data_IF_786544922786
#
_entry.id   IF_786544922786
#
_cell.length_a   1.000
_cell.length_b   1.000
_cell.length_c   1.000
_cell.angle_alpha   90.00
_cell.angle_beta   90.00
_cell.angle_gamma   90.00
#
_symmetry.space_group_name_H-M   'P 1'
#
loop_
_entity.id
_entity.type
_entity.pdbx_description
1 polymer ?
#
# COMPACT_ATOMS: atom_id res chain seq x y z
N UNK A 1 11.41 -15.45 -19.06
CA UNK A 1 10.69 -15.73 -18.08
C UNK A 1 9.85 -15.67 -17.52
N UNK A 2 8.89 -17.08 -17.21
CA UNK A 2 7.98 -16.48 -16.28
C UNK A 2 7.88 -16.62 -14.71
N UNK A 3 7.12 -15.93 -13.96
CA UNK A 3 7.30 -15.70 -12.43
C UNK A 3 7.22 -17.31 -12.48
N UNK A 4 7.88 -18.19 -11.20
CA UNK A 4 8.10 -19.11 -10.28
C UNK A 4 6.80 -19.00 -9.38
N UNK A 5 6.64 -20.78 -8.78
CA UNK A 5 5.08 -20.83 -7.26
C UNK A 5 5.74 -20.23 -6.74
N UNK A 6 6.49 -19.71 -5.84
CA UNK A 6 7.15 -18.83 -5.17
C UNK A 6 6.14 -17.19 -4.85
N UNK A 7 6.68 -16.97 -6.08
CA UNK A 7 5.89 -15.89 -6.54
C UNK A 7 4.44 -15.81 -6.77
N UNK A 8 3.82 -17.03 -7.44
CA UNK A 8 2.53 -17.27 -7.49
C UNK A 8 1.68 -17.77 -5.65
N UNK A 9 2.51 -17.78 -4.96
CA UNK A 9 2.38 -18.01 -4.02
C UNK A 9 1.84 -16.52 -3.24
N UNK A 10 2.64 -15.89 -3.41
CA UNK A 10 3.08 -14.75 -2.62
C UNK A 10 1.63 -13.67 -3.25
N UNK A 11 1.55 -14.09 -4.45
CA UNK A 11 0.25 -13.22 -5.52
C UNK A 11 -0.99 -13.42 -4.28
N UNK A 12 -1.00 -14.90 -4.52
CA UNK A 12 -2.19 -15.72 -3.53
C UNK A 12 -2.45 -14.87 -2.39
N UNK A 13 -0.96 -14.85 -1.58
CA UNK A 13 -1.26 -13.99 -0.33
C UNK A 13 -1.45 -12.72 0.02
N UNK A 14 -1.26 -11.94 -0.84
CA UNK A 14 -1.47 -10.97 -1.09
C UNK A 14 -2.88 -10.32 -1.80
N UNK A 15 -3.60 -11.24 -2.53
CA UNK A 15 -4.96 -10.63 -2.89
C UNK A 15 -6.10 -11.16 -1.36
N UNK A 16 -5.40 -12.27 -0.81
CA UNK A 16 -5.89 -12.46 0.88
C UNK A 16 -6.06 -11.62 2.27
N UNK A 17 -4.92 -11.00 2.05
CA UNK A 17 -4.13 -9.80 2.37
C UNK A 17 -5.02 -8.42 2.03
N UNK A 18 -5.42 -8.13 0.59
CA UNK A 18 -6.44 -7.17 0.16
C UNK A 18 -7.62 -7.23 0.54
N UNK A 19 -8.15 -8.87 0.67
CA UNK A 19 -9.76 -8.79 1.04
C UNK A 19 -9.37 -8.54 2.54
N UNK A 20 -8.65 -8.66 3.54
CA UNK A 20 -8.46 -8.39 5.05
C UNK A 20 -8.69 -7.08 5.15
N UNK A 21 -7.79 -6.61 4.39
CA UNK A 21 -7.91 -4.86 4.34
C UNK A 21 -9.11 -4.52 4.10
N UNK A 22 -9.54 -4.60 3.20
CA UNK A 22 -11.26 -4.13 2.56
C UNK A 22 -11.92 -4.66 3.72
N UNK A 23 -11.87 -5.65 4.93
CA UNK A 23 -12.94 -5.93 5.88
C UNK A 23 -12.41 -4.78 6.65
N UNK A 24 -11.24 -4.19 7.20
CA UNK A 24 -11.09 -3.55 7.97
C UNK A 24 -11.76 -2.24 7.89
N UNK A 25 -11.51 -1.76 6.64
CA UNK A 25 -12.16 -0.28 6.17
C UNK A 25 -13.95 -0.44 6.35
N UNK A 26 -14.18 -1.67 5.63
CA UNK A 26 -15.90 -2.04 5.65
C UNK A 26 -16.11 -1.40 7.25
N UNK A 27 -15.76 -2.06 8.14
CA UNK A 27 -16.15 -1.71 9.69
C UNK A 27 -15.80 -0.13 10.22
N UNK A 28 -14.60 0.40 9.40
CA UNK A 28 -14.61 1.65 9.65
C UNK A 28 -15.46 2.46 8.95
N UNK A 29 -16.11 2.07 7.48
CA UNK A 29 -16.77 2.74 6.79
C UNK A 29 -18.10 2.79 7.57
N UNK A 30 -18.58 1.79 7.59
CA UNK A 30 -19.87 2.12 9.19
C UNK A 30 -20.30 2.64 9.80
N UNK A 31 -19.11 2.49 11.23
CA UNK A 31 -18.92 3.56 11.97
C UNK A 31 -18.94 4.81 11.56
N UNK A 32 -17.78 5.26 10.48
CA UNK A 32 -17.83 6.73 9.81
C UNK A 32 -19.03 6.99 9.36
N UNK A 33 -20.29 6.17 8.83
CA UNK A 33 -21.64 6.64 7.59
C UNK A 33 -22.47 6.81 8.76
N UNK A 34 -22.32 6.07 10.08
CA UNK A 34 -23.51 6.44 11.22
C UNK A 34 -23.36 7.66 11.78
N UNK A 35 -22.42 8.24 12.13
CA UNK A 35 -21.65 8.81 12.72
C UNK A 35 -22.21 10.43 12.24
N UNK A 36 -21.49 10.47 10.77
CA UNK A 36 -21.77 11.13 9.48
C UNK A 36 -23.35 11.80 9.36
N UNK A 37 -23.98 10.26 8.97
CA UNK A 37 -25.50 10.43 9.15
C UNK A 37 -26.14 11.36 10.28
N UNK A 38 -25.89 10.69 11.56
CA UNK A 38 -26.40 11.58 12.49
C UNK A 38 -25.99 12.77 12.56
N UNK A 39 -24.97 13.20 12.44
CA UNK A 39 -24.57 14.70 12.39
C UNK A 39 -25.23 15.86 11.29
N UNK A 40 -25.13 14.94 10.24
CA UNK A 40 -25.84 15.53 8.80
C UNK A 40 -27.56 16.08 8.75
N UNK A 41 -28.03 14.66 9.70
CA UNK A 41 -29.48 14.56 9.38
C UNK A 41 -30.13 15.57 10.17
N UNK A 42 -29.58 16.89 11.17
CA UNK A 42 -30.39 17.96 11.66
C UNK A 42 -30.03 19.01 11.07
N UNK A 43 -29.29 19.15 9.72
CA UNK A 43 -30.07 20.11 8.94
C UNK A 43 -30.50 19.78 7.85
N UNK A 44 -31.36 18.54 7.76
CA UNK A 44 -31.97 18.26 6.61
C UNK A 44 -32.81 18.84 6.24
N UNK A 45 -33.53 19.27 7.06
CA UNK A 45 -34.66 20.15 7.57
C UNK A 45 -34.64 21.71 6.74
N UNK A 46 -33.59 22.41 7.86
CA UNK A 46 -33.52 23.40 7.03
C UNK A 46 -32.81 23.93 5.78
N UNK A 47 -32.39 22.56 5.57
CA UNK A 47 -31.23 23.28 4.32
C UNK A 47 -32.18 22.67 3.01
N UNK A 48 -32.94 21.82 3.23
CA UNK A 48 -34.48 21.71 2.16
C UNK A 48 -34.80 23.15 1.83
N UNK A 49 -35.58 23.47 2.87
CA UNK A 49 -36.40 24.71 3.09
C UNK A 49 -35.94 25.85 2.09
N UNK A 50 -34.03 25.51 2.62
CA UNK A 50 -33.42 27.35 1.74
C UNK A 50 -33.12 26.97 0.32
N UNK A 51 -32.70 25.28 0.24
CA UNK A 51 -32.46 24.85 -1.41
C UNK A 51 -33.98 25.14 -1.94
N UNK A 52 -35.31 25.56 -1.68
CA UNK A 52 -36.33 25.85 -1.86
C UNK A 52 -36.80 27.01 -2.65
N UNK A 53 -36.34 28.00 -1.04
CA UNK A 53 -36.00 29.51 -1.47
C UNK A 53 -35.37 30.12 -2.43
N UNK A 54 -33.85 28.84 -3.11
CA UNK A 54 -32.82 29.09 -3.85
C UNK A 54 -33.63 28.57 -5.46
N UNK A 55 -34.64 27.61 -5.17
CA UNK A 55 -35.46 27.01 -6.31
C UNK A 55 -36.34 28.15 -6.81
N UNK A 56 -36.88 28.98 -6.33
CA UNK A 56 -38.07 29.92 -6.60
C UNK A 56 -37.29 31.22 -6.13
N UNK A 57 -36.50 31.61 -6.57
CA UNK A 57 -35.13 32.53 -6.77
C UNK A 57 -35.46 33.88 -5.68
N UNK A 58 -36.36 33.35 -4.42
CA UNK A 58 -36.16 33.94 -3.46
C UNK A 58 -35.13 34.27 -2.69
N UNK A 59 -33.63 33.71 -2.82
CA UNK A 59 -32.34 33.62 -1.34
C UNK A 59 -30.93 33.19 -3.32
N UNK A 60 -30.41 34.21 -3.05
CA UNK A 60 -29.22 33.42 -4.20
C UNK A 60 -28.78 32.49 -3.39
N UNK A 61 -27.49 31.55 -4.69
CA UNK A 61 -27.06 30.58 -4.53
C UNK A 61 -25.46 30.72 -3.50
N UNK A 62 -25.18 31.73 -3.47
CA UNK A 62 -23.97 32.37 -2.54
C UNK A 62 -24.65 32.41 -0.98
N UNK A 63 -25.99 32.89 -1.24
CA UNK A 63 -26.52 33.17 0.44
C UNK A 63 -26.54 32.14 1.33
N UNK A 64 -26.99 31.08 0.14
CA UNK A 64 -27.43 29.82 0.54
C UNK A 64 -25.75 28.83 1.07
N UNK A 65 -25.00 29.01 0.27
CA UNK A 65 -24.09 28.25 0.49
C UNK A 65 -22.82 28.88 1.68
N UNK A 66 -22.99 30.12 1.83
CA UNK A 66 -22.55 30.51 3.01
C UNK A 66 -22.99 29.97 4.14
N UNK A 67 -24.62 30.32 4.32
CA UNK A 67 -25.17 29.65 5.75
C UNK A 67 -24.60 27.83 5.55
N UNK A 68 -25.09 27.44 4.19
CA UNK A 68 -23.93 26.22 5.19
C UNK A 68 -22.66 25.68 5.52
N UNK A 69 -21.68 26.56 4.89
CA UNK A 69 -20.64 26.86 5.48
C UNK A 69 -20.60 27.56 6.79
N UNK A 70 -21.20 28.07 7.41
CA UNK A 70 -21.36 28.71 8.70
C UNK A 70 -21.82 28.14 9.59
N UNK A 71 -22.59 27.17 9.28
CA UNK A 71 -23.77 26.56 10.24
C UNK A 71 -23.44 25.08 10.45
N UNK A 72 -23.14 24.29 9.16
CA UNK A 72 -22.51 23.38 9.09
C UNK A 72 -20.84 22.99 9.39
N UNK A 73 -19.85 23.59 8.96
CA UNK A 73 -18.87 23.40 9.28
C UNK A 73 -17.58 24.03 10.14
N UNK A 74 -18.30 25.54 10.29
CA UNK A 74 -17.59 26.43 11.39
C UNK A 74 -18.29 26.30 13.16
N UNK A 75 -18.58 24.80 13.20
CA UNK A 75 -19.54 25.12 14.48
C UNK A 75 -18.46 24.01 15.07
N UNK A 76 -18.51 24.15 16.45
CA UNK A 76 -17.55 22.97 17.44
C UNK A 76 -18.18 21.44 17.12
N UNK A 77 -19.81 21.57 16.86
CA UNK A 77 -20.42 20.26 16.87
C UNK A 77 -19.16 19.25 15.33
N UNK A 78 -18.97 20.12 14.49
CA UNK A 78 -18.66 19.83 12.82
C UNK A 78 -16.95 19.57 13.24
N UNK A 79 -16.21 20.56 14.17
CA UNK A 79 -14.97 20.16 14.54
C UNK A 79 -15.10 18.87 16.02
N UNK A 80 -15.68 18.31 16.19
CA UNK A 80 -15.86 17.13 17.22
C UNK A 80 -15.99 16.12 16.36
N UNK A 81 -17.14 16.20 14.94
CA UNK A 81 -17.16 15.02 13.90
C UNK A 81 -16.36 14.94 13.57
N UNK A 82 -15.64 15.91 13.11
CA UNK A 82 -14.25 15.49 12.36
C UNK A 82 -13.22 14.85 13.18
N UNK A 83 -13.08 14.80 14.56
CA UNK A 83 -11.91 14.53 15.36
C UNK A 83 -12.57 12.96 15.25
N UNK A 84 -13.32 12.94 15.81
CA UNK A 84 -14.21 11.03 15.79
C UNK A 84 -14.06 10.38 14.61
N UNK A 85 -14.25 11.03 13.62
CA UNK A 85 -14.05 10.33 12.07
C UNK A 85 -12.71 9.92 11.93
N UNK A 86 -11.71 10.98 11.92
CA UNK A 86 -10.25 10.94 12.23
C UNK A 86 -10.19 9.86 12.79
N UNK A 87 -10.22 10.10 13.99
CA UNK A 87 -9.52 8.65 14.68
C UNK A 87 -9.92 7.34 15.02
N UNK A 88 -11.18 6.89 14.33
CA UNK A 88 -11.85 6.15 13.51
C UNK A 88 -11.08 5.32 11.86
N UNK A 89 -10.32 6.18 11.71
CA UNK A 89 -9.82 6.42 10.59
C UNK A 89 -8.05 5.73 10.73
N UNK A 90 -7.73 6.83 11.77
CA UNK A 90 -6.30 6.39 12.28
C UNK A 90 -6.18 5.11 12.57
N UNK A 91 -7.34 4.57 13.58
CA UNK A 91 -7.35 3.18 13.97
C UNK A 91 -7.22 2.10 13.21
N UNK A 92 -8.17 2.57 12.30
CA UNK A 92 -8.25 1.68 10.66
C UNK A 92 -7.10 1.35 10.29
N UNK A 93 -6.17 2.77 10.28
CA UNK A 93 -4.68 2.58 9.52
C UNK A 93 -3.78 1.65 10.21
N UNK A 94 -3.77 2.00 11.24
CA UNK A 94 -3.21 1.11 12.03
C UNK A 94 -3.51 -0.33 11.99
N UNK A 95 -4.26 -0.79 12.60
CA UNK A 95 -4.87 -2.00 12.06
C UNK A 95 -4.20 -2.69 10.98
N UNK A 96 -5.01 -1.93 9.77
CA UNK A 96 -4.74 -2.49 8.61
C UNK A 96 -2.76 -2.74 8.64
N UNK A 97 -2.07 -1.80 9.01
CA UNK A 97 -0.32 -1.52 8.93
C UNK A 97 0.14 -2.95 9.92
N UNK A 98 -0.31 -2.83 11.03
CA UNK A 98 -0.03 -4.07 11.71
C UNK A 98 -0.54 -5.48 11.58
N UNK A 99 -1.37 -5.44 10.73
CA UNK A 99 -1.38 -6.90 9.72
C UNK A 99 -0.99 -6.98 8.86
N UNK A 100 -0.50 -5.96 7.80
CA UNK A 100 0.39 -5.81 6.97
C UNK A 100 1.58 -6.56 7.48
N UNK A 101 2.51 -5.97 8.22
CA UNK A 101 3.59 -5.98 9.24
C UNK A 101 3.84 -7.42 9.36
N UNK A 102 2.86 -8.04 10.11
CA UNK A 102 2.41 -9.83 10.48
C UNK A 102 2.75 -10.34 9.26
N UNK A 103 2.31 -9.88 7.94
CA UNK A 103 2.70 -10.79 6.80
C UNK A 103 4.03 -10.86 6.32
N UNK A 104 4.54 -9.95 6.45
CA UNK A 104 6.09 -9.87 5.95
C UNK A 104 7.06 -11.13 5.95
N UNK A 105 6.93 -11.73 7.07
CA UNK A 105 7.99 -12.09 7.49
C UNK A 105 8.09 -13.93 7.04
N UNK A 106 6.49 -14.10 6.75
CA UNK A 106 6.31 -15.07 5.74
C UNK A 106 6.72 -15.11 4.33
N UNK A 107 6.31 -14.04 3.52
CA UNK A 107 6.68 -13.72 2.75
C UNK A 107 7.78 -13.82 2.62
N UNK A 108 9.02 -13.61 3.13
CA UNK A 108 10.29 -13.10 2.74
C UNK A 108 11.05 -14.58 3.21
N UNK A 109 10.54 -15.66 4.28
CA UNK A 109 10.82 -16.73 5.04
C UNK A 109 10.62 -18.04 3.02
N UNK A 110 8.98 -17.44 2.63
CA UNK A 110 9.20 -18.29 1.45
C UNK A 110 10.23 -18.05 0.19
N UNK A 111 10.35 -16.74 0.06
CA UNK A 111 11.06 -16.61 -1.22
C UNK A 111 12.62 -16.19 -1.11
N UNK A 112 13.19 -16.39 -0.08
CA UNK A 112 14.21 -16.77 0.42
C UNK A 112 14.71 -17.96 0.35
N UNK A 113 13.46 -19.28 0.51
CA UNK A 113 13.80 -20.72 0.67
C UNK A 113 13.69 -20.83 -0.86
N UNK A 114 12.99 -20.41 -1.89
CA UNK A 114 12.40 -20.97 -2.89
C UNK A 114 13.78 -20.62 -4.37
N UNK A 115 14.48 -19.41 -3.70
CA UNK A 115 15.45 -18.97 -4.28
C UNK A 115 16.92 -20.24 -4.03
N UNK A 116 16.76 -20.55 -3.09
CA UNK A 116 17.63 -21.75 -1.88
C UNK A 116 17.23 -22.71 -3.11
N UNK A 117 16.63 -23.43 -3.01
CA UNK A 117 15.89 -24.59 -3.52
C UNK A 117 15.91 -24.57 -5.08
N UNK A 118 16.10 -23.60 -5.66
CA UNK A 118 16.73 -23.10 -7.18
C UNK A 118 18.08 -23.46 -7.72
N UNK A 119 19.19 -23.15 -6.40
CA UNK A 119 20.19 -23.18 -6.38
C UNK A 119 20.78 -24.58 -6.17
N UNK A 120 19.95 -25.12 -5.22
CA UNK A 120 20.74 -26.54 -4.70
C UNK A 120 19.87 -27.41 -5.78
N UNK A 121 18.95 -27.65 -6.70
CA UNK A 121 18.76 -28.27 -7.57
C UNK A 121 19.78 -27.94 -8.72
N UNK A 122 20.17 -26.59 -8.90
CA UNK A 122 21.56 -26.11 -9.97
C UNK A 122 22.57 -26.83 -9.54
N UNK A 123 22.97 -26.95 -8.27
CA UNK A 123 24.70 -27.07 -8.16
C UNK A 123 24.37 -28.33 -6.91
N UNK A 124 25.46 -29.44 -7.81
CA UNK A 124 25.27 -30.58 -7.20
C UNK A 124 26.30 -30.96 -5.51
N UNK A 125 25.66 -31.09 -4.73
CA UNK A 125 26.12 -31.11 -3.16
C UNK A 125 26.18 -29.67 -2.23
N UNK A 126 25.27 -28.33 -3.03
CA UNK A 126 25.11 -27.23 -2.64
C UNK A 126 23.93 -27.63 -1.53
N UNK A 127 24.13 -27.35 -0.13
CA UNK A 127 22.73 -27.54 0.72
C UNK A 127 22.14 -25.82 1.51
N UNK A 128 21.60 -25.41 2.00
CA UNK A 128 20.85 -24.39 2.36
C UNK A 128 20.14 -24.95 3.74
N UNK A 129 20.42 -23.61 4.73
CA UNK A 129 19.31 -23.61 5.45
C UNK A 129 18.07 -23.20 5.25
N UNK A 130 16.97 -23.54 5.82
CA UNK A 130 15.36 -22.90 5.30
C UNK A 130 15.33 -22.20 6.29
N UNK A 131 14.83 -20.79 6.23
CA UNK A 131 14.08 -19.90 7.05
C UNK A 131 12.25 -20.20 7.26
N UNK A 132 12.21 -20.40 8.47
CA UNK A 132 10.70 -20.45 8.55
C UNK A 132 10.65 -18.55 9.15
N UNK A 133 9.07 -17.97 9.20
CA UNK A 133 8.51 -17.33 9.49
C UNK A 133 8.80 -16.58 10.57
N UNK A 134 8.99 -17.03 12.14
CA UNK A 134 9.19 -17.03 13.47
C UNK A 134 10.95 -16.38 13.15
N UNK A 135 11.66 -17.22 12.68
CA UNK A 135 13.22 -17.04 12.61
C UNK A 135 13.30 -15.32 11.86
N UNK A 136 12.55 -15.34 10.82
CA UNK A 136 12.91 -13.57 10.05
C UNK A 136 12.23 -12.88 10.98
N UNK A 137 11.45 -13.50 12.19
CA UNK A 137 10.25 -12.40 12.78
C UNK A 137 11.59 -11.98 13.77
N UNK A 138 12.45 -12.78 14.17
CA UNK A 138 13.12 -12.71 15.44
C UNK A 138 14.16 -11.86 14.58
N UNK A 139 15.09 -12.61 13.65
CA UNK A 139 16.10 -11.67 13.05
C UNK A 139 15.55 -9.90 12.38
N UNK A 140 14.92 -10.03 12.13
CA UNK A 140 14.04 -8.84 11.77
C UNK A 140 13.74 -7.85 13.27
N UNK A 141 13.68 -8.12 14.11
CA UNK A 141 14.03 -7.30 15.54
C UNK A 141 15.46 -6.99 16.14
N UNK A 142 16.37 -7.98 15.39
CA UNK A 142 17.64 -7.55 15.65
C UNK A 142 17.87 -6.76 15.46
N UNK A 143 18.02 -6.86 13.81
CA UNK A 143 18.05 -6.33 12.25
C UNK A 143 17.00 -5.67 11.58
N UNK A 144 16.51 -4.54 11.99
CA UNK A 144 15.41 -3.56 11.34
C UNK A 144 15.34 -3.56 9.93
N UNK A 145 16.47 -3.50 9.33
CA UNK A 145 16.91 -3.29 7.97
C UNK A 145 17.03 -4.91 6.92
N UNK A 146 16.84 -5.70 7.43
CA UNK A 146 16.28 -6.97 7.12
C UNK A 146 14.82 -7.20 6.13
N UNK A 147 13.90 -6.46 7.38
CA UNK A 147 12.73 -6.36 6.49
C UNK A 147 12.13 -5.19 6.81
N UNK A 148 12.29 -4.23 6.15
CA UNK A 148 11.52 -2.47 6.50
C UNK A 148 10.24 -2.83 6.61
N UNK A 149 9.95 -2.59 8.18
CA UNK A 149 8.31 -2.36 8.37
C UNK A 149 8.30 -1.00 8.50
N UNK A 150 6.89 -0.67 8.04
CA UNK A 150 6.02 0.87 8.01
C UNK A 150 6.30 1.12 9.79
N UNK A 151 6.22 1.51 10.48
CA UNK A 151 5.42 2.47 11.55
C UNK A 151 4.46 3.50 11.08
N UNK A 152 3.55 3.39 11.88
CA UNK A 152 2.59 4.63 12.04
C UNK A 152 2.38 5.77 12.43
N UNK A 153 2.75 6.79 11.16
CA UNK A 153 2.52 8.03 11.70
C UNK A 153 1.19 9.07 12.16
N UNK A 154 1.07 8.36 13.60
CA UNK A 154 -0.05 9.25 13.74
C UNK A 154 -0.30 10.55 13.64
N UNK A 155 0.26 11.71 13.71
CA UNK A 155 0.48 13.09 13.52
C UNK A 155 0.27 13.27 12.80
N UNK A 156 0.87 12.59 11.25
CA UNK A 156 0.61 12.92 9.62
C UNK A 156 -0.50 12.22 9.56
N UNK A 157 -0.96 11.13 9.88
CA UNK A 157 -2.66 10.28 9.49
C UNK A 157 -3.59 11.68 9.91
N UNK A 158 -3.46 11.95 11.37
CA UNK A 158 -4.37 12.77 11.69
C UNK A 158 -4.34 14.03 10.71
N UNK A 159 -3.18 14.48 10.73
CA UNK A 159 -3.49 16.06 9.99
C UNK A 159 -4.35 15.92 8.21
N UNK A 160 -3.87 14.61 8.18
CA UNK A 160 -4.23 13.79 6.46
C UNK A 160 -5.88 13.70 6.61
N UNK A 161 -5.84 13.17 7.20
CA UNK A 161 -7.89 12.81 7.74
C UNK A 161 -8.84 13.94 7.72
N UNK A 162 -8.14 14.41 8.79
CA UNK A 162 -8.52 16.25 9.40
C UNK A 162 -8.88 16.85 7.81
N UNK A 163 -7.61 17.00 7.37
CA UNK A 163 -8.01 17.69 5.71
C UNK A 163 -8.62 17.51 4.75
N UNK A 164 -8.64 15.73 4.58
CA UNK A 164 -9.33 15.22 3.94
C UNK A 164 -11.45 15.75 4.11
N UNK A 165 -11.42 15.18 5.30
CA UNK A 165 -12.95 15.17 5.95
C UNK A 165 -13.34 16.57 5.42
N UNK A 166 -12.65 17.61 5.69
CA UNK A 166 -13.08 19.36 6.05
C UNK A 166 -12.95 19.79 4.19
N UNK A 167 -12.30 19.27 3.12
CA UNK A 167 -11.88 19.31 2.08
C UNK A 167 -13.57 18.69 1.60
N UNK A 168 -13.72 17.27 1.38
CA UNK A 168 -15.12 16.81 0.73
C UNK A 168 -15.92 17.31 1.19
N UNK A 169 -16.61 17.45 2.74
CA UNK A 169 -17.86 18.35 2.88
C UNK A 169 -17.90 19.98 2.16
N UNK A 170 -16.71 20.72 2.23
CA UNK A 170 -16.60 22.29 1.09
C UNK A 170 -17.07 21.39 -0.27
N UNK A 171 -16.26 20.71 -1.09
CA UNK A 171 -16.72 20.14 -2.23
C UNK A 171 -18.23 20.06 -2.25
N UNK A 172 -18.87 18.99 -1.32
CA UNK A 172 -19.87 18.96 -1.67
C UNK A 172 -20.95 20.24 -1.12
N UNK A 173 -20.88 21.21 -0.66
CA UNK A 173 -21.28 22.54 -0.25
C UNK A 173 -21.47 23.22 -1.38
N UNK A 174 -20.35 23.33 -2.33
CA UNK A 174 -19.59 24.26 -3.34
C UNK A 174 -20.55 23.28 -4.59
N UNK A 175 -20.42 22.08 -4.77
CA UNK A 175 -21.07 21.62 -5.71
C UNK A 175 -22.73 21.30 -5.39
N UNK A 176 -23.27 21.85 -4.45
CA UNK A 176 -24.91 22.07 -4.25
C UNK A 176 -25.27 20.07 -4.04
N UNK A 177 -24.36 19.98 -3.73
CA UNK A 177 -25.18 18.40 -2.96
C UNK A 177 -25.58 18.10 -1.73
N UNK A 178 -26.90 17.88 -1.81
CA UNK A 178 -27.69 17.58 -0.85
C UNK A 178 -27.41 16.65 0.44
N UNK A 179 -27.16 16.78 1.79
CA UNK A 179 -27.18 16.60 3.42
C UNK A 179 -26.76 15.28 3.22
N UNK A 180 -27.50 14.39 2.32
CA UNK A 180 -27.24 12.91 2.19
C UNK A 180 -26.17 12.33 1.41
N UNK A 181 -26.07 13.67 0.33
CA UNK A 181 -24.73 13.38 -0.52
C UNK A 181 -23.52 13.45 -0.06
N UNK A 182 -23.56 14.73 1.17
CA UNK A 182 -22.33 14.92 1.85
C UNK A 182 -21.98 14.03 2.52
N UNK A 183 -23.21 13.68 3.28
CA UNK A 183 -22.69 12.62 4.44
C UNK A 183 -22.13 11.10 3.68
N UNK A 184 -22.64 10.71 2.54
CA UNK A 184 -22.21 10.03 1.32
C UNK A 184 -20.83 9.64 1.36
N UNK A 185 -20.26 10.96 1.16
CA UNK A 185 -18.40 11.75 0.53
C UNK A 185 -17.82 11.10 2.04
N UNK A 186 -18.29 11.10 3.20
CA UNK A 186 -16.99 10.01 3.91
C UNK A 186 -17.14 9.51 3.89
N UNK A 187 -17.92 8.18 3.35
CA UNK A 187 -17.26 7.10 2.68
C UNK A 187 -16.26 7.10 1.83
N UNK A 188 -16.09 8.34 1.00
CA UNK A 188 -14.85 7.98 0.02
C UNK A 188 -13.90 8.21 0.55
N UNK A 189 -13.84 9.41 1.77
CA UNK A 189 -12.77 9.16 2.80
C UNK A 189 -12.35 8.09 2.96
N UNK A 190 -12.78 7.15 3.64
CA UNK A 190 -12.79 5.51 4.41
C UNK A 190 -12.30 4.85 3.05
N UNK A 191 -12.99 5.21 1.61
CA UNK A 191 -12.22 4.27 0.35
C UNK A 191 -10.98 5.09 0.18
N UNK A 192 -10.47 6.31 0.06
CA UNK A 192 -9.09 6.81 0.04
C UNK A 192 -8.17 6.30 0.97
N UNK A 193 -8.55 6.21 1.92
CA UNK A 193 -7.54 5.29 3.22
C UNK A 193 -7.72 3.93 2.77
N UNK A 194 -8.25 3.24 2.36
CA UNK A 194 -8.24 1.93 2.08
C UNK A 194 -7.25 1.65 0.71
N UNK A 195 -7.62 2.35 0.18
CA UNK A 195 -6.24 2.12 -1.44
C UNK A 195 -5.37 2.15 -1.12
N UNK A 196 -5.12 3.22 -0.40
CA UNK A 196 -3.89 3.45 0.35
C UNK A 196 -3.04 2.58 1.06
N UNK A 197 -3.71 1.82 2.31
CA UNK A 197 -3.55 0.70 2.98
C UNK A 197 -3.17 -0.63 1.96
N UNK A 198 -3.96 -0.83 0.58
CA UNK A 198 -3.57 -1.66 -0.27
C UNK A 198 -2.19 -1.74 -1.13
N UNK A 199 -2.29 -0.18 -1.35
CA UNK A 199 -0.81 0.17 -1.87
C UNK A 199 0.23 -0.36 -1.28
N UNK A 200 0.43 0.19 0.22
CA UNK A 200 1.09 -0.02 0.73
C UNK A 200 1.48 -1.66 1.14
N UNK A 201 0.41 -2.74 1.24
CA UNK A 201 0.59 -3.62 1.25
C UNK A 201 1.61 -4.38 -0.17
N UNK A 202 1.26 -3.86 -1.32
CA UNK A 202 1.67 -4.36 -2.37
C UNK A 202 3.04 -4.15 -2.17
N UNK A 203 3.55 -2.76 -2.06
CA UNK A 203 4.46 -2.43 -1.94
C UNK A 203 5.63 -3.00 -0.95
N UNK A 204 5.42 -3.13 0.73
CA UNK A 204 5.77 -4.08 1.58
C UNK A 204 6.64 -5.59 1.47
N UNK A 205 5.21 -6.16 0.37
CA UNK A 205 5.04 -7.58 0.07
C UNK A 205 6.21 -8.13 -0.73
N UNK A 206 6.32 -6.91 -2.26
CA UNK A 206 6.91 -6.89 -3.33
C UNK A 206 8.63 -6.95 -2.41
N UNK A 207 8.56 -5.65 -1.32
CA UNK A 207 10.06 -5.42 -1.04
C UNK A 207 10.58 -6.52 0.05
N UNK A 208 9.73 -7.23 0.67
CA UNK A 208 9.64 -8.25 1.59
C UNK A 208 10.15 -9.89 0.36
N UNK A 209 9.60 -10.21 -0.33
CA UNK A 209 9.86 -10.77 -1.58
C UNK A 209 11.10 -11.32 -2.05
N UNK A 210 11.38 -9.83 -2.55
CA UNK A 210 12.64 -10.07 -3.10
C UNK A 210 14.06 -9.17 -2.55
N UNK A 211 13.60 -8.83 -0.97
CA UNK A 211 14.33 -8.91 -0.36
C UNK A 211 14.88 -10.36 0.27
N UNK A 212 14.34 -11.15 0.72
CA UNK A 212 14.56 -12.29 0.64
C UNK A 212 14.95 -13.44 -0.20
N UNK A 213 14.62 -12.99 -1.58
CA UNK A 213 15.42 -13.24 -2.96
C UNK A 213 16.69 -13.11 -3.32
N UNK A 214 16.76 -11.62 -2.58
CA UNK A 214 18.40 -11.43 -2.61
C UNK A 214 19.30 -11.75 -1.47
N UNK A 215 18.97 -11.57 -0.52
CA UNK A 215 19.54 -12.26 0.24
C UNK A 215 20.03 -13.69 0.74
N UNK A 216 19.27 -14.25 -0.08
CA UNK A 216 19.63 -15.98 -0.50
C UNK A 216 20.85 -16.44 -1.72
N UNK A 217 20.53 -14.99 -1.89
CA UNK A 217 21.22 -15.00 -3.29
C UNK A 217 22.83 -14.43 -3.14
N UNK A 218 22.93 -13.58 -2.11
CA UNK A 218 24.04 -13.32 -1.61
C UNK A 218 24.72 -14.15 -0.82
N UNK A 219 24.09 -15.43 0.37
CA UNK A 219 24.46 -16.24 0.98
C UNK A 219 24.86 -17.38 0.29
N UNK A 220 24.76 -17.33 -1.04
CA UNK A 220 25.21 -18.25 -2.09
C UNK A 220 26.12 -17.98 -2.32
N UNK A 221 26.21 -16.48 -2.94
CA UNK A 221 27.38 -16.05 -3.44
C UNK A 221 28.63 -16.41 -2.21
N UNK A 222 28.35 -16.01 -0.94
CA UNK A 222 29.47 -16.19 -0.18
C UNK A 222 29.45 -17.50 0.20
N UNK A 223 28.59 -18.37 -0.08
CA UNK A 223 29.59 -19.99 -0.63
C UNK A 223 30.45 -20.09 -1.26
N UNK A 224 30.42 -19.62 -2.31
CA UNK A 224 31.37 -19.88 -3.72
C UNK A 224 30.47 -19.71 -4.99
N UNK A 225 29.22 -19.27 -4.58
CA UNK A 225 28.44 -19.83 -6.00
C UNK A 225 28.30 -18.37 -6.79
N UNK A 226 28.49 -18.51 -7.88
CA UNK A 226 28.81 -17.23 -8.78
C UNK A 226 27.47 -17.28 -9.32
N UNK A 227 26.46 -16.38 -8.85
CA UNK A 227 25.10 -16.26 -8.92
C UNK A 227 24.74 -14.65 -9.64
N UNK A 228 23.59 -14.54 -10.66
CA UNK A 228 23.53 -12.83 -11.11
C UNK A 228 21.47 -13.20 -11.12
N UNK A 229 21.26 -12.04 -10.57
CA UNK A 229 20.05 -11.76 -10.28
C UNK A 229 19.27 -11.20 -12.16
N UNK A 230 17.61 -11.69 -12.28
CA UNK A 230 16.93 -11.32 -13.00
C UNK A 230 15.83 -11.00 -12.92
N UNK A 231 15.60 -10.05 -13.64
CA UNK A 231 14.28 -8.66 -13.66
C UNK A 231 13.22 -9.81 -13.96
N UNK A 232 12.16 -10.24 -13.53
CA UNK A 232 10.94 -10.59 -13.92
C UNK A 232 10.24 -9.76 -13.85
N UNK A 233 9.12 -9.18 -15.26
CA UNK A 233 8.11 -8.57 -14.99
C UNK A 233 6.88 -9.10 -15.09
N UNK A 234 5.88 -8.78 -14.28
CA UNK A 234 5.00 -9.22 -13.88
C UNK A 234 4.31 -9.33 -14.72
N UNK A 235 4.19 -8.65 -16.12
CA UNK A 235 3.53 -9.30 -17.30
C UNK A 235 2.27 -8.75 -16.91
N UNK A 236 1.35 -7.94 -16.67
CA UNK A 236 -0.10 -8.47 -16.20
C UNK A 236 -0.25 -7.36 -17.14
N UNK A 237 -1.28 -7.43 -18.49
CA UNK A 237 -1.62 -6.66 -19.46
C UNK A 237 -2.36 -5.14 -18.99
N UNK A 238 -1.93 -4.06 -18.98
CA UNK A 238 -2.36 -2.91 -18.98
C UNK A 238 -2.11 -2.34 -17.31
N UNK A 239 -1.66 -2.85 -16.32
CA UNK A 239 -1.08 -3.17 -15.11
C UNK A 239 0.16 -2.33 -14.82
N UNK A 240 1.61 -3.94 -15.77
CA UNK A 240 2.93 -3.79 -15.61
C UNK A 240 3.45 -1.85 -16.11
N UNK A 241 3.77 -0.96 -15.73
CA UNK A 241 4.65 0.14 -16.34
C UNK A 241 5.22 -0.22 -17.12
N UNK A 242 5.55 0.48 -18.11
CA UNK A 242 6.23 0.70 -19.25
C UNK A 242 7.42 0.51 -19.16
N UNK A 243 8.31 1.03 -18.14
CA UNK A 243 8.88 1.23 -17.35
C UNK A 243 9.71 0.24 -16.50
N UNK A 244 8.53 -0.99 -16.69
CA UNK A 244 9.14 -2.31 -16.12
C UNK A 244 9.21 -3.42 -16.64
N UNK A 245 9.09 -2.96 -18.02
CA UNK A 245 8.75 -4.33 -19.56
C UNK A 245 9.96 -4.12 -19.67
N UNK A 246 10.08 -5.40 -19.71
CA UNK A 246 11.32 -6.34 -20.41
C UNK A 246 12.23 -5.20 -21.42
N UNK A 247 12.15 -4.40 -21.81
CA UNK A 247 12.39 -3.91 -23.18
C UNK A 247 13.00 -2.44 -22.68
N UNK A 248 12.80 -2.20 -21.28
CA UNK A 248 12.70 -0.74 -20.68
C UNK A 248 14.08 -0.63 -19.97
N UNK A 249 14.70 -1.81 -19.87
CA UNK A 249 15.83 -1.92 -18.82
C UNK A 249 16.97 -2.22 -19.75
N UNK A 250 18.58 -1.63 -19.72
CA UNK A 250 19.57 -2.01 -20.23
C UNK A 250 20.29 -3.57 -20.31
N UNK A 251 19.96 -4.42 -19.07
CA UNK A 251 19.97 -5.31 -19.05
C UNK A 251 18.73 -5.77 -18.00
N UNK A 252 18.38 -7.39 -18.37
CA UNK A 252 17.71 -8.03 -17.14
C UNK A 252 18.26 -8.92 -16.22
N UNK A 253 19.39 -9.42 -16.72
CA UNK A 253 20.60 -10.16 -16.05
C UNK A 253 21.70 -9.51 -15.66
N UNK A 254 21.99 -8.96 -14.30
CA UNK A 254 22.46 -8.13 -13.89
C UNK A 254 23.47 -8.81 -12.53
N UNK A 255 24.41 -8.54 -12.31
CA UNK A 255 25.59 -9.03 -11.01
C UNK A 255 24.63 -8.50 -9.70
N UNK A 256 24.84 -9.46 -8.64
CA UNK A 256 23.62 -8.92 -7.34
C UNK A 256 23.65 -7.71 -6.91
N UNK A 257 25.51 -7.66 -6.99
CA UNK A 257 25.84 -5.73 -6.47
C UNK A 257 25.10 -4.99 -7.60
N UNK A 258 25.34 -4.56 -8.70
CA UNK A 258 24.83 -4.11 -9.65
C UNK A 258 23.34 -3.87 -9.94
N UNK A 259 22.63 -2.39 -10.15
CA UNK A 259 21.22 -2.09 -10.17
C UNK A 259 21.11 -2.35 -11.54
N UNK A 260 19.54 -2.59 -11.82
CA UNK A 260 18.83 -2.72 -12.58
C UNK A 260 18.91 -0.78 -13.07
N UNK A 261 19.16 -0.79 -14.73
CA UNK A 261 18.66 1.08 -15.12
C UNK A 261 17.61 1.11 -16.12
N UNK A 262 16.68 1.62 -15.61
CA UNK A 262 15.54 2.22 -16.58
C UNK A 262 15.48 3.38 -16.59
N UNK A 263 14.58 4.25 -17.34
CA UNK A 263 14.27 5.66 -17.35
C UNK A 263 14.15 6.52 -16.04
N UNK A 264 13.95 6.11 -14.87
CA UNK A 264 13.59 6.42 -13.72
C UNK A 264 14.70 6.25 -12.76
N UNK A 265 15.50 5.52 -13.17
CA UNK A 265 17.01 5.91 -12.14
C UNK A 265 17.10 4.07 -11.76
N UNK A 266 18.40 3.91 -11.44
CA UNK A 266 18.87 2.86 -10.32
C UNK A 266 17.76 1.95 -9.31
N UNK A 267 17.87 1.19 -9.50
CA UNK A 267 16.58 -0.17 -8.87
C UNK A 267 17.50 -1.37 -8.20
N UNK A 268 17.85 -1.51 -7.57
CA UNK A 268 18.68 -3.14 -7.15
C UNK A 268 17.93 -4.41 -6.59
N UNK A 269 16.48 -4.28 -6.92
CA UNK A 269 15.46 -5.00 -6.92
C UNK A 269 13.82 -4.66 -6.70
N UNK A 270 13.05 -5.15 -7.67
CA UNK A 270 11.39 -4.84 -7.31
C UNK A 270 11.11 -4.59 -5.72
N UNK A 271 10.73 -3.37 -5.54
CA UNK A 271 10.37 -3.15 -4.40
C UNK A 271 11.31 -2.47 -3.38
N UNK A 272 12.29 -2.28 -4.14
CA UNK A 272 13.76 -1.62 -3.38
C UNK A 272 13.71 -0.58 -2.91
N UNK A 273 13.79 -0.38 -1.73
CA UNK A 273 13.23 0.96 -0.63
C UNK A 273 14.12 2.20 -0.85
N UNK A 274 15.20 1.86 -1.28
CA UNK A 274 16.18 3.31 -1.51
C UNK A 274 15.97 3.50 -2.93
N UNK A 275 15.54 3.14 -3.84
CA UNK A 275 14.59 3.75 -5.16
C UNK A 275 13.89 4.73 -5.19
N UNK A 276 13.14 5.35 -6.10
CA UNK A 276 12.73 6.41 -6.84
C UNK A 276 11.43 6.08 -6.17
N UNK A 277 10.37 6.12 -5.72
CA UNK A 277 9.02 5.96 -5.77
C UNK A 277 8.28 5.30 -6.86
N UNK A 278 8.46 6.28 -8.16
CA UNK A 278 7.95 5.88 -9.66
C UNK A 278 8.30 4.65 -9.87
N UNK A 279 9.39 3.57 -8.85
CA UNK A 279 10.05 2.92 -9.23
C UNK A 279 9.58 1.55 -8.16
N UNK A 280 8.95 2.37 -7.35
CA UNK A 280 8.84 0.89 -6.25
C UNK A 280 7.43 0.87 -5.78
N UNK A 281 6.31 2.10 -5.72
CA UNK A 281 5.37 2.21 -5.56
C UNK A 281 4.16 0.66 -6.17
N UNK A 282 3.51 0.34 -5.47
CA UNK A 282 2.57 -0.97 -6.17
C UNK A 282 2.99 -1.55 -7.33
N UNK A 283 4.58 -2.15 -7.58
CA UNK A 283 5.07 -3.03 -8.27
C UNK A 283 4.39 -4.68 -7.49
N UNK A 284 4.69 -5.23 -8.49
CA UNK A 284 4.24 -7.01 -8.93
C UNK A 284 5.54 -7.58 -9.68
N UNK A 285 6.86 -6.77 -9.91
CA UNK A 285 7.29 -7.52 -10.42
C UNK A 285 8.73 -8.56 -9.42
N UNK A 286 9.17 -9.47 -9.97
CA UNK A 286 9.87 -10.85 -9.15
C UNK A 286 11.29 -10.51 -9.59
N UNK A 287 11.87 -11.41 -9.00
CA UNK A 287 13.93 -11.85 -8.93
C UNK A 287 13.72 -13.29 -9.62
N UNK A 288 14.47 -13.40 -10.43
CA UNK A 288 15.05 -14.70 -10.54
C UNK A 288 16.90 -14.78 -10.57
N UNK A 289 16.99 -15.80 -10.27
CA UNK A 289 18.79 -16.15 -10.00
C UNK A 289 18.70 -17.04 -11.02
N UNK A 290 20.15 -16.90 -11.45
CA UNK A 290 20.53 -17.67 -12.95
C UNK A 290 21.92 -17.77 -11.95
N UNK A 291 22.57 -19.52 -12.01
CA UNK A 291 23.53 -19.57 -11.99
C UNK A 291 24.70 -19.53 -12.85
N UNK A 292 26.16 -19.34 -12.63
CA UNK A 292 26.80 -19.07 -13.54
C UNK A 292 28.14 -20.18 -13.25
N UNK A 293 28.41 -20.64 -12.50
CA UNK A 293 29.44 -21.68 -11.78
C UNK A 293 29.80 -21.55 -10.43
N UNK A 294 31.02 -21.48 -10.54
CA UNK A 294 31.61 -21.60 -8.70
C UNK A 294 32.82 -20.59 -8.68
N UNK A 295 33.56 -19.65 -8.01
CA UNK A 295 34.37 -19.67 -7.53
C UNK A 295 35.86 -20.47 -7.17
N UNK A 296 36.62 -20.49 -8.41
CA UNK A 296 37.64 -21.01 -8.21
C UNK A 296 38.45 -20.81 -7.25
N UNK A 297 38.46 -21.53 -6.42
CA UNK A 297 39.10 -21.31 -5.15
C UNK A 297 40.66 -21.57 -5.34
#
# INVERSE_FOLDING_TARGET
MKPDKAHEATDRRLERMEKRIARIYRTASKEVGEKAKSFFYEFTVEDEKRAKLVAEGKMSKTTYHLWRRQNIMQTERFIQLQEVLTQSLVNANKTALSYINGELPAVYSLNYNAIGEGIQQAVNGYSFTLLDANTVKRLSAENPQLLPKKKPDIPKDKKWNRKLIKSQVLQGIVQGDTIPQISERMERVVGMNANSAVRNARTMVTSAENGGRMDMMHKAQKDGIIVRKLWISSNQSGRTRDWHMPNAFDSLEVDLDEPFHNDFGDIMFPGDPEAKGANVYNCRCTLGSVVKGFRKT
#
